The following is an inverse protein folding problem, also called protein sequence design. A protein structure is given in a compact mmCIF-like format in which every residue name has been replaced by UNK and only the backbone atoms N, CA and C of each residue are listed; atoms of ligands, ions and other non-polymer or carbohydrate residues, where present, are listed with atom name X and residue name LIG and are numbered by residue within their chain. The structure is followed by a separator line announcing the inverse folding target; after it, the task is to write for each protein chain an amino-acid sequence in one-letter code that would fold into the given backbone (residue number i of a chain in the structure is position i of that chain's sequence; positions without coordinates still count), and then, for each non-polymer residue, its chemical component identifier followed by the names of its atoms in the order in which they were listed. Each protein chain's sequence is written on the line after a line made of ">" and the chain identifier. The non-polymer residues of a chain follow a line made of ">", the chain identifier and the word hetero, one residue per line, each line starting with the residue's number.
data_IF_446064447572
#
_entry.id   IF_446064447572
#
_cell.length_a   1.000
_cell.length_b   1.000
_cell.length_c   1.000
_cell.angle_alpha   90.00
_cell.angle_beta   90.00
_cell.angle_gamma   90.00
#
_symmetry.space_group_name_H-M   'P 1'
#
loop_
_entity.id
_entity.type
_entity.pdbx_description
1 polymer ?
#
# COMPACT_ATOMS: atom_id res chain seq x y z
N UNK A 1 6.98 -7.37 7.07
CA UNK A 1 5.86 -6.18 7.01
C UNK A 1 6.94 -4.72 6.57
N UNK A 2 7.36 -4.15 6.99
CA UNK A 2 8.13 -2.62 6.85
C UNK A 2 8.88 -2.89 5.56
N UNK A 3 9.56 -4.11 5.45
CA UNK A 3 10.36 -4.56 4.15
C UNK A 3 9.21 -4.50 3.04
N UNK A 4 8.38 -5.32 3.12
CA UNK A 4 7.53 -5.21 2.18
C UNK A 4 6.70 -4.00 1.59
N UNK A 5 6.51 -3.04 2.17
CA UNK A 5 5.51 -2.01 2.24
C UNK A 5 6.80 -0.97 1.42
N UNK A 6 8.48 -1.19 1.96
CA UNK A 6 9.25 -0.15 1.14
C UNK A 6 9.52 -1.41 -0.38
N UNK A 7 9.58 -2.18 -0.47
CA UNK A 7 9.57 -2.83 -1.47
C UNK A 7 8.40 -2.53 -2.59
N UNK A 8 7.16 -2.60 -2.29
CA UNK A 8 6.32 -2.13 -2.51
C UNK A 8 6.36 -0.87 -2.96
N UNK A 9 6.78 -0.02 -2.62
CA UNK A 9 7.00 1.67 -2.93
C UNK A 9 8.07 1.73 -3.89
N UNK A 10 9.13 1.44 -3.63
CA UNK A 10 10.16 0.82 -4.90
C UNK A 10 9.88 0.25 -6.06
N UNK A 11 8.58 -0.32 -6.05
CA UNK A 11 7.98 -0.96 -7.45
C UNK A 11 7.24 -0.02 -8.13
N UNK A 12 6.72 0.49 -7.05
CA UNK A 12 5.53 1.92 -7.92
C UNK A 12 6.04 3.02 -8.34
N UNK A 13 7.55 3.25 -7.58
CA UNK A 13 8.34 4.31 -7.61
C UNK A 13 8.82 3.88 -9.53
N UNK A 14 9.64 2.74 -9.47
CA UNK A 14 10.04 2.36 -10.72
C UNK A 14 8.76 2.10 -12.03
N UNK A 15 7.77 1.87 -11.67
CA UNK A 15 6.47 1.50 -12.25
C UNK A 15 6.09 3.11 -12.85
N UNK A 16 6.41 4.32 -12.27
CA UNK A 16 6.12 5.34 -12.37
C UNK A 16 6.79 5.94 -13.49
N UNK A 17 8.26 5.84 -12.96
CA UNK A 17 9.34 6.25 -13.43
C UNK A 17 9.32 5.77 -15.65
N UNK A 18 8.69 4.76 -15.71
CA UNK A 18 8.60 3.80 -17.09
C UNK A 18 6.87 4.69 -17.69
N UNK A 19 6.39 4.93 -16.86
CA UNK A 19 5.19 5.87 -17.71
C UNK A 19 5.26 7.15 -17.55
N UNK A 20 6.27 7.52 -17.18
CA UNK A 20 6.52 9.17 -17.33
C UNK A 20 7.87 9.45 -18.27
N UNK A 21 8.85 8.33 -18.55
CA UNK A 21 9.70 7.95 -19.91
C UNK A 21 8.64 7.99 -21.03
N UNK A 22 8.09 6.78 -21.19
CA UNK A 22 6.99 6.80 -22.48
C UNK A 22 6.07 8.05 -22.81
N UNK A 23 5.41 8.85 -21.64
CA UNK A 23 4.85 10.06 -21.67
C UNK A 23 6.06 11.09 -22.29
N UNK A 24 7.14 10.82 -21.84
CA UNK A 24 8.16 12.27 -22.56
C UNK A 24 8.38 11.53 -23.74
N UNK A 25 8.52 10.71 -24.14
CA UNK A 25 9.34 10.16 -25.29
C UNK A 25 7.72 9.69 -26.77
N UNK A 26 7.14 10.66 -27.17
CA UNK A 26 6.11 10.47 -28.36
C UNK A 26 7.00 9.53 -29.64
N UNK A 27 6.08 8.81 -30.32
CA UNK A 27 6.58 7.93 -31.22
C UNK A 27 6.78 8.82 -32.71
N UNK A 28 7.71 8.34 -33.19
CA UNK A 28 8.57 9.35 -34.30
C UNK A 28 7.21 9.84 -35.20
N UNK A 29 6.89 8.23 -35.86
CA UNK A 29 5.80 8.24 -36.64
C UNK A 29 4.77 7.33 -36.53
N UNK A 30 3.46 7.54 -37.35
CA UNK A 30 2.35 6.99 -37.39
C UNK A 30 2.19 5.09 -37.28
N UNK A 31 3.52 4.30 -37.54
CA UNK A 31 3.08 3.17 -38.00
C UNK A 31 3.73 2.72 -36.07
N UNK A 32 4.52 3.54 -35.13
CA UNK A 32 4.91 3.34 -34.10
C UNK A 32 3.73 4.00 -33.08
N UNK A 33 2.70 4.63 -34.09
CA UNK A 33 2.00 4.92 -32.56
C UNK A 33 0.71 4.10 -31.89
N UNK A 34 0.41 3.19 -32.33
CA UNK A 34 -0.56 1.83 -32.39
C UNK A 34 0.17 1.45 -31.19
N UNK A 35 1.47 1.33 -31.21
CA UNK A 35 2.25 0.21 -30.45
C UNK A 35 2.83 0.75 -28.90
N UNK A 36 2.85 2.16 -29.18
CA UNK A 36 3.90 3.44 -28.28
C UNK A 36 2.35 3.56 -27.28
N UNK A 37 1.09 3.42 -27.60
CA UNK A 37 0.30 4.04 -26.82
C UNK A 37 -0.29 1.93 -26.29
N UNK A 38 -0.13 1.33 -26.68
CA UNK A 38 -0.37 0.01 -26.11
C UNK A 38 0.62 -0.06 -25.25
N UNK A 39 2.07 0.05 -25.08
CA UNK A 39 2.78 0.19 -24.49
C UNK A 39 2.96 1.11 -23.32
N UNK A 40 2.12 2.04 -23.24
CA UNK A 40 2.06 3.26 -22.47
C UNK A 40 0.51 3.24 -21.08
N UNK A 41 -0.50 2.45 -21.83
CA UNK A 41 -1.46 1.73 -21.28
C UNK A 41 -1.14 0.40 -20.65
N UNK A 42 -0.08 -0.68 -21.23
CA UNK A 42 0.18 -1.33 -19.92
C UNK A 42 1.25 -0.90 -18.84
N UNK A 43 1.61 0.19 -19.30
CA UNK A 43 2.83 0.75 -18.00
C UNK A 43 2.17 1.47 -17.46
N UNK A 44 0.96 2.43 -17.53
CA UNK A 44 -0.12 2.77 -16.61
C UNK A 44 -0.81 1.63 -15.57
N UNK A 45 -1.20 0.90 -16.57
CA UNK A 45 -1.78 -0.16 -15.98
C UNK A 45 -1.00 -0.77 -14.36
N UNK A 46 0.30 -1.36 -15.14
CA UNK A 46 1.08 -1.56 -13.89
C UNK A 46 1.18 -0.55 -12.63
N UNK A 47 1.51 0.53 -13.09
CA UNK A 47 1.73 1.72 -11.78
C UNK A 47 0.72 1.55 -10.94
N UNK A 48 -0.36 1.60 -11.93
CA UNK A 48 -1.75 1.54 -10.68
C UNK A 48 -1.90 0.26 -9.99
N UNK A 49 -1.50 -0.54 -10.01
CA UNK A 49 -1.43 -2.17 -9.32
C UNK A 49 -0.61 -1.76 -8.51
N UNK A 50 0.89 -1.73 -8.98
CA UNK A 50 1.63 -1.52 -7.67
C UNK A 50 1.37 -0.28 -6.69
N UNK A 51 0.45 0.52 -7.55
CA UNK A 51 -0.37 1.43 -6.41
C UNK A 51 -0.86 0.83 -5.30
N UNK A 52 -1.91 0.27 -5.74
CA UNK A 52 -3.08 -0.54 -5.25
C UNK A 52 -2.09 -1.01 -4.36
N UNK A 53 -1.36 -1.76 -4.05
CA UNK A 53 -0.58 -2.53 -3.64
C UNK A 53 -0.05 -2.15 -2.52
N UNK A 54 0.67 -0.51 -2.60
CA UNK A 54 1.22 0.15 -1.68
C UNK A 54 -0.04 0.20 -0.49
N UNK A 55 -0.89 0.80 -1.31
CA UNK A 55 -2.15 0.87 -0.46
C UNK A 55 -2.63 -0.07 0.71
N UNK A 56 -3.05 -1.20 -0.04
CA UNK A 56 -3.17 -2.53 1.02
C UNK A 56 -2.23 -2.45 1.91
N UNK A 57 -0.80 -2.18 1.71
CA UNK A 57 -0.19 -2.75 2.83
C UNK A 57 0.06 -1.40 3.84
N UNK A 58 -0.01 -0.32 3.85
CA UNK A 58 -0.12 0.71 4.26
C UNK A 58 -1.17 0.36 5.21
N UNK A 59 -2.74 0.03 4.58
CA UNK A 59 -3.87 -0.14 5.56
C UNK A 59 -3.45 -1.13 6.65
N UNK A 60 -2.60 -2.15 6.17
CA UNK A 60 -2.25 -3.28 6.85
C UNK A 60 -1.53 -2.99 8.18
N UNK A 61 -0.75 -2.70 7.94
CA UNK A 61 0.80 -2.04 8.27
C UNK A 61 -0.24 -1.03 9.60
N UNK A 62 -0.97 0.18 9.77
CA UNK A 62 -1.75 0.91 10.59
C UNK A 62 -2.58 0.19 11.07
N UNK A 63 -3.18 -1.20 10.39
CA UNK A 63 -4.75 -1.68 11.29
C UNK A 63 -3.45 -2.78 12.78
N UNK A 64 -2.11 -2.60 12.39
CA UNK A 64 -1.69 -3.77 12.90
C UNK A 64 -0.38 -2.83 14.52
N UNK A 65 -0.51 -1.58 14.00
CA UNK A 65 0.12 -0.89 14.85
C UNK A 65 -0.81 -0.39 15.83
N UNK A 66 -2.46 -0.08 15.08
CA UNK A 66 -3.74 0.01 16.24
C UNK A 66 -3.81 -0.60 17.29
N UNK A 67 -3.85 -1.94 16.76
CA UNK A 67 -4.06 -3.13 18.06
C UNK A 67 -2.85 -3.17 18.65
N UNK A 68 -1.41 -3.19 18.50
CA UNK A 68 -0.09 -3.35 18.71
C UNK A 68 -0.13 -1.77 20.35
N UNK A 69 -1.01 -0.66 19.88
CA UNK A 69 -0.72 -0.05 20.57
C UNK A 69 -1.92 0.72 21.61
N UNK A 70 -3.32 -0.38 21.03
CA UNK A 70 -4.38 -0.46 22.06
C UNK A 70 -4.13 -1.11 23.60
N UNK A 71 -3.86 -0.24 24.39
CA UNK A 71 -3.92 0.11 25.63
C UNK A 71 -4.67 -1.51 26.29
N UNK A 72 -3.56 -2.39 26.50
CA UNK A 72 -3.72 -4.00 27.25
C UNK A 72 -4.15 -3.90 28.81
N UNK A 73 -5.03 -2.74 29.50
CA UNK A 73 -4.76 -2.48 30.52
C UNK A 73 -6.93 -2.73 30.40
N UNK A 74 -7.68 -2.92 28.92
CA UNK A 74 -8.69 -3.21 29.00
C UNK A 74 -8.89 -4.61 28.64
N UNK A 75 -7.91 -5.34 28.56
CA UNK A 75 -8.00 -6.99 28.70
C UNK A 75 -8.07 -7.44 30.37
N UNK A 76 -7.10 -6.66 31.16
CA UNK A 76 -7.43 -7.09 32.53
C UNK A 76 -8.67 -6.72 33.22
N UNK A 77 -9.73 -6.35 32.69
CA UNK A 77 -11.09 -6.53 33.16
C UNK A 77 -11.57 -7.41 34.08
N UNK A 78 -10.80 -8.67 33.89
CA UNK A 78 -11.39 -9.91 35.20
C UNK A 78 -11.16 -9.70 36.47
N UNK A 79 -9.86 -9.07 36.93
CA UNK A 79 -9.64 -8.70 38.63
C UNK A 79 -10.15 -7.71 39.23
N UNK A 80 -10.44 -6.59 38.68
CA UNK A 80 -11.22 -5.29 38.75
C UNK A 80 -12.69 -5.53 38.90
N UNK A 81 -13.48 -6.45 38.38
CA UNK A 81 -14.68 -6.71 38.55
C UNK A 81 -15.00 -7.85 39.35
N UNK A 82 -13.76 -8.51 39.73
CA UNK A 82 -13.70 -9.25 41.03
C UNK A 82 -14.12 -8.97 41.84
N UNK A 83 -13.03 -7.80 42.37
CA UNK A 83 -12.94 -7.04 42.98
C UNK A 83 -13.94 -6.20 43.52
N UNK A 84 -14.75 -6.00 42.49
CA UNK A 84 -15.93 -4.83 43.14
C UNK A 84 -16.68 -5.46 43.72
N UNK A 85 -17.65 -6.74 43.29
CA UNK A 85 -17.95 -7.69 43.38
C UNK A 85 -17.77 -8.67 45.24
N UNK A 86 -16.83 -8.23 45.52
CA UNK A 86 -16.58 -8.62 46.80
C UNK A 86 -16.27 -7.56 48.23
N UNK A 87 -16.67 -6.79 47.47
CA UNK A 87 -17.08 -5.43 49.21
C UNK A 87 -17.82 -5.68 49.33
N UNK A 88 -18.51 -6.06 50.86
CA UNK A 88 -19.64 -6.19 51.51
C UNK A 88 -20.45 -5.00 51.69
#
# INVERSE_FOLDING_TARGET
>A
MHSDLEHARRAWDRAKSVVQQLESRPPDNAGEASRHQAELHLARLRAYMAQGRVIALQRGCLAHKACEDAPRERLRAPEAFAAALAEP
#
